data_IF_704154817092
#
_entry.id   IF_704154817092
#
_cell.length_a   1.000
_cell.length_b   1.000
_cell.length_c   1.000
_cell.angle_alpha   90.00
_cell.angle_beta   90.00
_cell.angle_gamma   90.00
#
_symmetry.space_group_name_H-M   'P 1'
#
loop_
_entity.id
_entity.type
_entity.pdbx_description
1 polymer ?
#
# COMPACT_ATOMS: atom_id res chain seq x y z
N UNK A 1 4.92 -10.84 0.84
CA UNK A 1 4.64 -10.10 0.70
C UNK A 1 4.46 -8.74 1.10
N UNK A 2 5.09 -7.76 0.69
CA UNK A 2 4.82 -6.90 1.53
C UNK A 2 3.58 -5.83 1.18
N UNK A 3 3.01 -4.57 1.43
CA UNK A 3 1.50 -4.24 0.71
C UNK A 3 1.56 -3.05 1.35
N UNK A 4 1.87 -1.84 0.46
CA UNK A 4 1.96 -0.60 1.15
C UNK A 4 0.18 -0.17 1.57
N UNK A 5 -0.24 0.23 1.92
CA UNK A 5 -1.53 0.79 2.72
C UNK A 5 -1.83 2.26 3.16
N UNK A 6 -2.83 2.68 3.09
CA UNK A 6 -3.01 4.45 3.73
C UNK A 6 -3.52 3.49 5.18
N UNK A 7 -3.06 4.02 6.49
CA UNK A 7 -3.64 3.76 7.77
C UNK A 7 -4.22 5.37 8.09
N UNK A 8 -4.73 5.70 7.67
CA UNK A 8 -5.60 7.08 8.30
C UNK A 8 -6.97 7.49 7.50
N UNK A 9 -7.38 7.94 7.88
CA UNK A 9 -8.88 8.73 7.28
C UNK A 9 -8.55 9.85 6.34
N UNK A 10 -8.62 9.44 5.12
CA UNK A 10 -8.23 10.71 4.17
C UNK A 10 -7.75 10.34 2.85
N UNK A 11 -7.40 8.72 2.54
CA UNK A 11 -7.23 8.22 1.33
C UNK A 11 -5.56 8.24 1.04
N UNK A 12 -5.33 7.02 0.28
CA UNK A 12 -4.32 6.44 0.17
C UNK A 12 -3.55 8.05 -1.05
N UNK A 13 -2.26 8.29 -0.37
CA UNK A 13 -1.58 9.07 -1.67
C UNK A 13 -0.26 9.35 -0.94
N UNK A 14 0.49 9.72 -1.85
CA UNK A 14 2.16 9.66 -1.58
C UNK A 14 2.33 11.15 -1.84
N UNK A 15 3.39 11.96 -0.88
CA UNK A 15 3.56 13.08 -0.37
C UNK A 15 4.98 13.55 -1.71
N UNK A 16 5.09 14.37 -2.04
CA UNK A 16 6.20 15.07 -2.34
C UNK A 16 7.67 14.33 -2.55
N UNK A 17 7.69 14.37 -1.33
CA UNK A 17 8.99 13.71 -1.15
C UNK A 17 9.15 12.46 -1.36
N UNK A 18 8.21 11.49 -1.52
CA UNK A 18 7.77 10.10 -2.18
C UNK A 18 7.66 10.19 -3.65
N UNK A 19 7.36 10.91 -4.05
CA UNK A 19 7.08 11.23 -5.53
C UNK A 19 8.45 11.43 -6.17
N UNK A 20 9.87 12.07 -4.91
CA UNK A 20 10.86 12.74 -5.53
C UNK A 20 11.77 10.96 -5.57
N UNK A 21 11.53 10.66 -4.34
CA UNK A 21 12.32 9.21 -4.23
C UNK A 21 12.31 8.29 -5.33
N UNK A 22 11.00 8.09 -5.81
CA UNK A 22 10.96 7.09 -6.74
C UNK A 22 11.82 7.49 -8.33
N UNK A 23 11.42 9.27 -8.24
CA UNK A 23 11.51 9.32 -9.92
C UNK A 23 13.14 9.53 -9.82
N UNK A 24 13.92 9.53 -8.55
CA UNK A 24 15.79 9.95 -8.68
C UNK A 24 15.93 8.29 -8.32
N UNK A 25 15.48 7.67 -7.72
CA UNK A 25 15.97 6.10 -7.05
C UNK A 25 15.74 5.88 -8.21
N UNK A 26 14.48 5.13 -8.78
CA UNK A 26 14.07 4.48 -10.03
C UNK A 26 13.62 4.98 -11.44
N UNK A 27 13.75 6.57 -11.32
CA UNK A 27 12.97 6.95 -12.65
C UNK A 27 11.54 6.49 -12.87
N UNK A 28 10.67 6.23 -11.78
CA UNK A 28 9.48 6.07 -12.08
C UNK A 28 8.10 7.35 -11.75
N UNK A 29 7.05 6.91 -11.91
CA UNK A 29 6.33 7.87 -11.32
C UNK A 29 6.06 7.26 -10.21
N UNK A 30 4.64 7.76 -9.52
CA UNK A 30 3.82 7.30 -8.25
C UNK A 30 3.04 6.10 -8.75
N UNK A 31 2.90 5.72 -9.98
CA UNK A 31 1.84 4.94 -9.91
C UNK A 31 2.36 3.39 -10.51
N UNK A 32 2.49 3.09 -9.39
CA UNK A 32 2.83 1.55 -9.08
C UNK A 32 2.19 0.85 -8.09
N UNK A 33 2.21 -0.44 -8.08
CA UNK A 33 1.14 -1.43 -7.76
C UNK A 33 1.59 -1.36 -5.83
N UNK A 34 0.52 -1.52 -4.94
CA UNK A 34 1.19 -1.47 -3.76
C UNK A 34 1.77 -2.54 -2.83
N UNK A 35 2.36 -3.36 -3.71
CA UNK A 35 2.95 -4.65 -3.35
C UNK A 35 4.54 -4.64 -4.60
N UNK A 36 4.18 -3.29 -5.11
CA UNK A 36 5.66 -3.10 -5.97
C UNK A 36 6.68 -2.19 -4.56
N UNK A 37 8.25 -3.23 -5.07
CA UNK A 37 9.08 -3.62 -3.96
C UNK A 37 9.57 -1.64 -4.05
N UNK A 38 9.67 -1.44 -5.21
CA UNK A 38 10.04 0.18 -5.22
C UNK A 38 9.20 1.17 -4.17
N UNK A 39 8.08 1.15 -4.28
CA UNK A 39 7.26 1.70 -3.55
C UNK A 39 7.11 0.94 -1.80
N UNK A 40 7.57 0.00 -1.52
CA UNK A 40 7.74 -0.45 -0.58
C UNK A 40 9.41 0.03 0.21
N UNK A 41 10.21 0.07 -0.64
CA UNK A 41 11.48 0.47 -0.30
C UNK A 41 11.52 1.56 0.02
N UNK A 42 10.67 2.59 -1.09
CA UNK A 42 10.39 4.50 -0.35
C UNK A 42 9.38 4.65 0.94
N UNK A 43 8.73 3.78 1.35
CA UNK A 43 8.19 4.13 2.52
C UNK A 43 8.90 3.44 3.93
N UNK A 44 9.96 2.25 3.40
CA UNK A 44 10.44 2.19 4.50
C UNK A 44 11.71 2.58 4.63
N UNK A 45 12.12 3.89 4.03
CA UNK A 45 13.30 4.53 3.74
C UNK A 45 12.68 6.02 4.55
N UNK A 46 11.88 6.58 3.64
CA UNK A 46 10.99 7.55 4.53
C UNK A 46 10.30 7.39 5.74
N UNK A 47 9.44 6.52 6.26
CA UNK A 47 8.77 6.66 7.00
C UNK A 47 7.51 6.70 6.31
N UNK A 48 6.27 5.79 6.90
CA UNK A 48 4.99 6.01 6.23
C UNK A 48 4.36 7.74 6.72
N UNK A 49 4.66 8.19 7.52
CA UNK A 49 4.17 9.43 7.55
C UNK A 49 4.66 10.90 6.96
N UNK A 50 6.15 10.26 6.39
CA UNK A 50 6.69 11.73 5.44
C UNK A 50 6.36 10.71 3.92
N UNK A 51 6.56 10.00 4.14
CA UNK A 51 6.23 9.55 2.21
C UNK A 51 4.49 9.39 2.09
N UNK A 52 3.48 9.58 3.06
CA UNK A 52 2.00 9.41 2.69
C UNK A 52 1.65 11.47 2.57
N UNK A 53 0.93 11.35 1.86
CA UNK A 53 0.56 12.71 1.48
C UNK A 53 -0.05 13.40 2.27
N UNK A 54 -0.89 14.37 2.25
CA UNK A 54 -1.41 15.26 3.41
C UNK A 54 -2.27 14.84 4.18
N UNK A 55 -3.14 13.63 3.69
CA UNK A 55 -3.98 13.39 4.81
C UNK A 55 -3.64 11.90 4.34
N UNK A 56 -2.45 11.50 4.39
CA UNK A 56 -2.17 10.14 4.18
C UNK A 56 -1.69 8.99 5.91
N UNK A 57 -1.16 8.37 5.71
CA UNK A 57 -0.23 7.81 6.90
C UNK A 57 0.14 6.21 6.01
N UNK A 58 0.92 5.87 5.39
CA UNK A 58 1.13 4.63 5.26
C UNK A 58 2.07 3.75 5.64
N UNK A 59 1.21 2.54 5.52
CA UNK A 59 1.58 1.50 6.61
C UNK A 59 2.42 0.18 5.45
N UNK A 60 2.82 -0.77 5.89
CA UNK A 60 3.65 -1.97 5.67
C UNK A 60 3.03 -3.03 5.60
N UNK A 61 2.16 -3.73 5.75
CA UNK A 61 0.95 -5.11 5.72
C UNK A 61 2.54 -6.51 4.71
N UNK A 62 2.57 -7.19 5.97
CA UNK A 62 3.13 -8.18 5.00
C UNK A 62 2.18 -9.40 5.42
N UNK A 63 2.10 -10.02 4.14
CA UNK A 63 1.43 -11.33 3.69
C UNK A 63 1.89 -12.87 3.08
N UNK A 64 1.21 -13.88 3.37
CA UNK A 64 1.89 -15.11 3.01
C UNK A 64 2.06 -14.59 1.29
N UNK A 65 2.97 -15.24 0.60
CA UNK A 65 3.34 -14.81 -1.10
C UNK A 65 2.39 -15.11 -1.48
N UNK A 66 1.86 -16.38 -1.54
CA UNK A 66 0.86 -17.31 -2.14
C UNK A 66 -0.31 -17.08 -2.12
N UNK A 67 -0.94 -15.98 -1.39
CA UNK A 67 -2.52 -15.73 -0.95
C UNK A 67 -3.28 -14.67 -1.83
N UNK A 68 -4.35 -15.00 -2.24
CA UNK A 68 -4.77 -13.61 -3.23
C UNK A 68 -5.52 -12.79 -2.76
N UNK A 69 -5.35 -11.33 -3.07
CA UNK A 69 -5.67 -10.44 -1.48
C UNK A 69 -6.61 -8.91 -2.64
N UNK A 70 -6.90 -8.40 -1.63
CA UNK A 70 -7.27 -7.31 -1.91
C UNK A 70 -7.03 -6.29 -1.31
N UNK A 71 -7.33 -5.31 -1.13
CA UNK A 71 -7.42 -3.78 -0.40
C UNK A 71 -8.75 -3.69 -0.25
N UNK A 72 -9.55 -3.34 1.23
CA UNK A 72 -10.69 -2.79 1.24
C UNK A 72 -10.45 -1.58 2.20
N UNK A 73 -11.68 -0.14 1.89
CA UNK A 73 -11.17 0.78 2.38
C UNK A 73 -12.38 1.40 3.32
N UNK A 74 -12.44 1.86 4.32
CA UNK A 74 -13.49 2.63 4.98
C UNK A 74 -13.17 4.26 5.03
N UNK A 75 -13.56 5.05 4.65
CA UNK A 75 -13.50 6.57 4.86
C UNK A 75 -11.62 6.85 4.38
N UNK A 76 -11.54 5.64 3.51
CA UNK A 76 -9.89 6.18 3.14
C UNK A 76 -9.25 5.00 4.04
N UNK A 77 -9.53 4.56 5.26
CA UNK A 77 -8.39 3.68 6.27
C UNK A 77 -8.68 2.43 5.37
N UNK A 78 -7.38 1.92 4.98
CA UNK A 78 -7.15 0.69 3.87
C UNK A 78 -6.85 -0.70 5.01
N UNK A 79 -7.05 -1.69 4.56
CA UNK A 79 -6.69 -3.22 5.07
C UNK A 79 -6.71 -4.08 3.85
N UNK A 80 -6.22 -4.81 4.22
CA UNK A 80 -5.68 -6.47 3.38
C UNK A 80 -6.76 -6.78 3.12
N UNK A 81 -7.23 -7.83 2.65
CA UNK A 81 -8.01 -8.78 2.82
C UNK A 81 -8.10 -10.21 2.02
N UNK A 82 -7.94 -11.73 2.19
CA UNK A 82 -7.77 -11.83 1.41
C UNK A 82 -9.14 -12.77 0.42
N UNK A 83 -8.87 -12.95 -0.58
CA UNK A 83 -9.79 -12.65 -1.31
C UNK A 83 -10.79 -14.01 -1.55
N UNK A 84 -10.16 -15.06 -1.71
CA UNK A 84 -10.85 -15.84 -2.29
C UNK A 84 -11.45 -17.08 -0.88
N UNK A 85 -11.54 -16.39 0.44
CA UNK A 85 -11.90 -16.78 1.81
C UNK A 85 -13.04 -16.71 1.58
N UNK A 86 -13.99 -15.80 1.29
CA UNK A 86 -15.20 -15.79 1.77
C UNK A 86 -16.19 -16.52 0.39
N UNK A 87 -15.38 -17.22 -0.19
CA UNK A 87 -16.83 -18.07 -1.32
C UNK A 87 -16.78 -19.55 -1.04
N UNK A 88 -14.79 -19.49 -0.64
CA UNK A 88 -14.68 -20.87 0.01
C UNK A 88 -15.83 -21.70 0.40
N UNK A 89 -16.17 -21.80 0.74
CA UNK A 89 -16.65 -22.23 1.78
C UNK A 89 -18.26 -22.26 1.94
N UNK A 90 -19.11 -21.65 1.01
CA UNK A 90 -19.63 -22.17 0.83
C UNK A 90 -20.61 -22.81 -0.39
N UNK A 91 -20.27 -23.41 -0.56
CA UNK A 91 -20.68 -23.64 -1.40
C UNK A 91 -20.99 -24.59 -1.28
N UNK A 92 -21.40 -25.41 -1.06
CA UNK A 92 -20.99 -26.10 -0.70
C UNK A 92 -21.82 -27.24 -0.21
#
# INVERSE_FOLDING_TARGET
MKIVVNVCYGGFSLSQEAEDFLMEKYGINSRVDRSDYRLVNCVETLGGSVAGGKFSVLGIIEIPDDVEWEIEEYDGYEHVVEKHRSWHYERK
#
